data_IF_811887245415
#
_entry.id   IF_811887245415
#
_cell.length_a   1.000
_cell.length_b   1.000
_cell.length_c   1.000
_cell.angle_alpha   90.00
_cell.angle_beta   90.00
_cell.angle_gamma   90.00
#
_symmetry.space_group_name_H-M   'P 1'
#
loop_
_entity.id
_entity.type
_entity.pdbx_description
1 polymer ?
#
# COMPACT_ATOMS: atom_id res chain seq x y z
N UNK A 1 20.04 11.09 -16.87
CA UNK A 1 18.70 11.32 -16.42
C UNK A 1 18.34 10.71 -15.18
N UNK A 2 17.73 11.48 -14.21
CA UNK A 2 17.23 11.11 -12.60
C UNK A 2 15.90 10.60 -13.17
N UNK A 3 16.09 8.89 -12.80
CA UNK A 3 14.70 8.60 -13.11
C UNK A 3 14.54 8.40 -11.36
N UNK A 4 13.65 9.04 -11.43
CA UNK A 4 12.50 9.13 -10.77
C UNK A 4 11.78 7.58 -10.47
N UNK A 5 11.76 6.73 -9.54
CA UNK A 5 10.73 5.45 -9.62
C UNK A 5 10.19 5.51 -8.11
N UNK A 6 8.54 5.14 -8.86
CA UNK A 6 7.32 5.56 -7.93
C UNK A 6 7.04 3.98 -7.60
N UNK A 7 6.36 3.24 -5.96
CA UNK A 7 6.14 2.49 -6.09
C UNK A 7 4.93 2.54 -5.17
N UNK A 8 3.82 1.85 -5.00
CA UNK A 8 2.73 2.19 -4.52
C UNK A 8 2.72 0.78 -3.79
N UNK A 9 1.73 0.69 -2.15
CA UNK A 9 0.90 0.04 -1.79
C UNK A 9 -0.20 0.19 -0.92
N UNK A 10 -0.99 -0.68 -1.25
CA UNK A 10 -2.86 -0.57 -1.03
C UNK A 10 -2.72 -1.78 -0.40
N UNK A 11 -3.11 -1.34 0.96
CA UNK A 11 -4.13 -2.39 2.07
C UNK A 11 -5.63 -2.10 1.83
N UNK A 12 -6.68 -2.61 0.98
CA UNK A 12 -7.89 -2.38 1.36
C UNK A 12 -8.62 -2.70 2.45
N UNK A 13 -9.35 -1.20 2.13
CA UNK A 13 -10.65 -1.63 3.96
C UNK A 13 -10.41 -0.40 4.68
N UNK A 14 -11.57 -0.40 5.73
CA UNK A 14 -11.41 0.58 6.26
C UNK A 14 -10.64 0.86 7.59
N UNK A 15 -9.67 0.09 7.87
CA UNK A 15 -8.64 -0.11 8.73
C UNK A 15 -7.01 -0.09 7.55
N UNK A 16 -7.55 -0.11 6.10
CA UNK A 16 -6.53 -0.17 5.50
C UNK A 16 -5.70 0.96 5.73
N UNK A 17 -4.28 1.35 4.51
CA UNK A 17 -3.28 2.03 4.06
C UNK A 17 -3.12 2.41 3.09
N UNK A 18 -2.35 3.24 2.90
CA UNK A 18 -1.80 3.51 1.38
C UNK A 18 -0.37 4.24 1.51
N UNK A 19 0.77 3.83 0.86
CA UNK A 19 1.68 4.37 0.98
C UNK A 19 2.34 4.02 -0.44
N UNK A 20 3.31 4.63 -0.45
CA UNK A 20 4.50 5.48 -1.58
C UNK A 20 5.62 5.71 -1.17
N UNK A 21 6.55 5.16 -1.76
CA UNK A 21 7.93 5.05 -2.15
C UNK A 21 8.85 5.59 -3.52
N UNK A 22 9.32 6.72 -3.12
CA UNK A 22 10.14 7.58 -4.35
C UNK A 22 11.49 7.68 -4.18
N UNK A 23 11.85 6.30 -4.95
CA UNK A 23 13.41 6.28 -4.67
C UNK A 23 14.00 7.75 -6.11
N UNK A 24 14.57 8.71 -5.27
CA UNK A 24 14.86 9.96 -6.18
C UNK A 24 16.33 9.95 -6.10
N UNK A 25 17.28 8.92 -7.19
CA UNK A 25 18.69 8.31 -7.27
C UNK A 25 18.99 8.55 -6.02
N UNK A 26 20.26 8.90 -4.68
CA UNK A 26 20.40 9.02 -3.62
C UNK A 26 19.41 9.31 -2.66
N UNK A 27 18.57 10.12 -2.69
CA UNK A 27 17.23 10.11 -1.37
C UNK A 27 16.19 9.16 -1.86
N UNK A 28 15.84 8.49 -0.89
CA UNK A 28 14.38 8.11 -1.15
C UNK A 28 12.97 8.61 0.08
N UNK A 29 12.22 9.39 -0.50
CA UNK A 29 11.53 9.62 -0.09
C UNK A 29 9.90 8.43 0.37
N UNK A 30 9.59 8.57 1.60
CA UNK A 30 8.71 7.59 2.30
C UNK A 30 7.25 7.67 2.67
N UNK A 31 5.84 7.81 2.60
CA UNK A 31 5.03 8.03 2.95
C UNK A 31 3.61 7.00 3.23
N UNK A 32 3.30 6.75 4.28
CA UNK A 32 1.86 6.37 4.55
C UNK A 32 0.94 7.18 5.32
N UNK A 33 -0.66 6.31 5.09
CA UNK A 33 -1.65 7.10 5.20
C UNK A 33 -2.39 5.95 5.46
N UNK A 34 -3.58 6.17 6.69
CA UNK A 34 -4.88 5.56 7.04
C UNK A 34 -5.41 5.48 5.45
N UNK A 35 -5.58 4.69 5.10
CA UNK A 35 -6.82 4.29 3.84
C UNK A 35 -7.94 5.10 3.62
N UNK A 36 -8.24 6.31 2.66
CA UNK A 36 -9.10 6.60 2.37
C UNK A 36 -9.43 6.99 1.05
N UNK A 37 -10.46 6.85 0.35
CA UNK A 37 -11.31 7.33 -1.22
C UNK A 37 -10.09 8.06 -1.65
N UNK A 38 -10.43 9.66 -0.42
CA UNK A 38 -9.47 11.22 -1.10
C UNK A 38 -8.20 11.07 -1.14
N UNK A 39 -7.52 10.23 -0.22
CA UNK A 39 -6.30 10.26 0.29
C UNK A 39 -5.84 9.58 -1.14
N UNK A 40 -6.44 8.44 -1.81
CA UNK A 40 -6.04 7.74 -3.07
C UNK A 40 -6.05 8.58 -3.71
N UNK A 41 -6.91 9.42 -4.08
CA UNK A 41 -7.13 10.57 -5.62
C UNK A 41 -6.34 11.36 -5.55
N UNK A 42 -5.78 11.70 -4.26
CA UNK A 42 -5.00 12.79 -4.25
C UNK A 42 -3.30 12.29 -4.44
N UNK A 43 -3.18 10.93 -4.07
CA UNK A 43 -2.04 10.63 -4.35
C UNK A 43 -1.77 9.92 -6.01
N UNK A 44 -2.86 9.75 -6.86
CA UNK A 44 -3.14 9.31 -8.07
C UNK A 44 -2.77 10.23 -8.70
N UNK A 45 -3.66 11.82 -8.31
CA UNK A 45 -3.40 12.73 -8.88
C UNK A 45 -1.85 13.68 -8.96
N UNK A 46 -1.33 13.56 -7.82
CA UNK A 46 -0.60 14.01 -7.74
C UNK A 46 0.72 12.93 -8.62
N UNK A 47 1.07 11.55 -8.58
CA UNK A 47 1.50 11.35 -9.31
C UNK A 47 1.17 11.05 -10.53
N UNK A 48 0.11 11.25 -11.33
CA UNK A 48 0.02 11.42 -13.06
C UNK A 48 0.12 12.97 -13.38
N UNK A 49 0.65 13.98 -12.49
CA UNK A 49 1.67 15.00 -13.15
C UNK A 49 3.30 14.31 -13.03
N UNK A 50 3.36 13.38 -13.11
CA UNK A 50 4.47 12.31 -12.99
C UNK A 50 4.43 11.52 -13.43
N UNK A 51 3.35 10.74 -13.93
CA UNK A 51 2.89 9.21 -14.46
C UNK A 51 4.19 8.71 -15.04
N UNK A 52 4.90 9.09 -15.63
CA UNK A 52 5.79 8.35 -16.13
C UNK A 52 6.87 7.85 -15.09
N UNK A 53 6.99 7.91 -13.98
CA UNK A 53 7.70 7.69 -13.44
C UNK A 53 6.95 6.52 -12.20
N UNK A 54 5.91 6.59 -12.22
CA UNK A 54 4.93 5.17 -11.78
C UNK A 54 5.46 3.68 -12.08
N UNK A 55 6.30 3.13 -11.13
CA UNK A 55 6.34 1.38 -11.98
C UNK A 55 6.00 0.61 -11.53
N UNK A 56 5.19 0.78 -10.39
CA UNK A 56 4.31 -0.58 -9.64
C UNK A 56 3.43 0.11 -8.47
N UNK A 57 2.24 -0.94 -8.57
CA UNK A 57 1.20 -0.32 -7.39
C UNK A 57 1.18 -2.37 -6.81
N UNK A 58 1.46 -2.45 -5.54
CA UNK A 58 0.87 -4.03 -5.16
C UNK A 58 -0.58 -3.66 -4.36
N UNK A 59 -1.43 -4.24 -4.88
CA UNK A 59 -2.81 -4.09 -4.13
C UNK A 59 -3.08 -5.53 -3.73
N UNK A 60 -3.16 -5.20 -2.34
CA UNK A 60 -3.07 -6.71 -1.58
C UNK A 60 -4.63 -7.30 -2.24
N UNK A 61 -4.73 -8.86 -2.76
CA UNK A 61 -5.96 -9.50 -3.49
C UNK A 61 -6.75 -10.02 -2.36
N UNK A 62 -8.22 -9.36 -2.27
CA UNK A 62 -8.91 -9.68 -1.39
C UNK A 62 -9.79 -10.38 -1.94
N UNK A 63 -11.07 -11.14 -0.97
CA UNK A 63 -12.21 -11.57 -1.67
C UNK A 63 -13.10 -12.02 -0.36
N UNK A 64 -14.15 -12.34 -0.55
CA UNK A 64 -15.81 -12.50 0.25
C UNK A 64 -14.81 -14.03 1.22
N UNK A 65 -15.23 -13.54 2.13
CA UNK A 65 -15.12 -14.45 3.11
C UNK A 65 -15.97 -15.39 3.56
N UNK A 66 -16.05 -16.48 3.68
CA UNK A 66 -17.28 -17.24 4.55
C UNK A 66 -17.97 -16.77 5.68
N UNK A 67 -18.50 -16.74 5.97
CA UNK A 67 -19.99 -16.40 7.36
C UNK A 67 -19.83 -14.40 7.32
N UNK A 68 -19.04 -13.96 6.40
CA UNK A 68 -19.15 -12.32 6.22
C UNK A 68 -20.77 -11.90 5.87
N UNK A 69 -21.25 -11.07 6.67
CA UNK A 69 -22.64 -10.35 5.80
C UNK A 69 -22.92 -10.12 4.72
N UNK A 70 -23.77 -10.12 4.04
CA UNK A 70 -24.28 -9.80 2.83
C UNK A 70 -23.97 -8.26 2.42
N UNK A 71 -24.25 -7.34 3.63
CA UNK A 71 -23.54 -6.08 3.46
C UNK A 71 -22.59 -5.52 3.28
N UNK A 72 -21.89 -6.42 4.48
CA UNK A 72 -20.56 -6.01 4.61
C UNK A 72 -19.61 -5.94 3.27
N UNK A 73 -20.05 -7.49 3.02
CA UNK A 73 -19.48 -7.96 1.36
C UNK A 73 -19.15 -7.59 0.62
N UNK A 74 -20.64 -6.77 0.45
CA UNK A 74 -20.98 -5.85 -1.05
C UNK A 74 -20.35 -4.48 -0.72
N UNK A 75 -20.46 -3.94 0.57
CA UNK A 75 -19.92 -2.41 0.53
C UNK A 75 -18.08 -2.96 0.33
N UNK A 76 -17.67 -4.04 1.10
CA UNK A 76 -16.42 -4.07 1.24
C UNK A 76 -15.70 -4.54 -0.63
N UNK A 77 -16.58 -5.23 -1.60
CA UNK A 77 -16.38 -5.22 -3.12
C UNK A 77 -16.56 -4.21 -3.79
N UNK A 78 -17.55 -3.10 -3.20
CA UNK A 78 -17.41 -1.90 -4.20
C UNK A 78 -16.70 -1.23 -3.64
N UNK A 79 -16.26 -0.89 -2.68
CA UNK A 79 -14.88 -0.30 -2.39
C UNK A 79 -13.71 -0.40 -3.09
N UNK A 80 -13.30 -2.19 -2.72
CA UNK A 80 -12.05 -2.63 -3.96
C UNK A 80 -12.54 -2.37 -4.94
N UNK A 81 -13.68 -2.47 -5.71
CA UNK A 81 -13.30 -2.23 -7.01
C UNK A 81 -13.62 -0.65 -7.28
N UNK A 82 -13.77 0.28 -6.15
CA UNK A 82 -13.22 1.53 -6.63
C UNK A 82 -11.92 1.80 -6.11
N UNK A 83 -11.23 1.32 -6.20
CA UNK A 83 -9.33 1.13 -6.01
C UNK A 83 -8.86 0.75 -7.36
N UNK A 84 -9.28 -0.50 -7.67
CA UNK A 84 -8.91 -0.65 -9.11
C UNK A 84 -9.24 0.18 -9.79
N UNK A 85 -10.88 0.73 -10.00
CA UNK A 85 -10.81 1.53 -10.92
C UNK A 85 -10.59 3.10 -11.42
N UNK A 86 -10.24 3.17 -9.86
CA UNK A 86 -8.56 5.03 -10.01
C UNK A 86 -7.92 4.21 -10.46
N UNK A 87 -6.98 3.31 -9.97
CA UNK A 87 -6.30 2.82 -10.52
C UNK A 87 -5.79 2.75 -12.21
N UNK A 88 -6.97 2.13 -12.93
CA UNK A 88 -7.06 1.98 -13.99
C UNK A 88 -7.93 3.51 -14.84
N UNK A 89 -7.75 4.20 -14.37
CA UNK A 89 -8.44 5.27 -14.99
C UNK A 89 -7.33 6.29 -14.95
N UNK A 90 -6.32 6.09 -14.23
CA UNK A 90 -5.17 6.79 -13.71
C UNK A 90 -3.73 6.16 -14.71
N UNK A 91 -3.86 4.94 -15.47
CA UNK A 91 -3.12 4.20 -15.86
C UNK A 91 -1.61 3.92 -15.35
N UNK A 92 -2.22 3.76 -13.71
CA UNK A 92 -1.13 3.23 -12.62
C UNK A 92 -1.23 1.34 -12.84
N UNK A 93 0.15 1.39 -13.39
CA UNK A 93 0.51 -0.57 -13.37
C UNK A 93 -0.23 -0.68 -11.81
N UNK A 94 -0.43 -1.75 -11.68
CA UNK A 94 -0.60 -2.41 -10.33
C UNK A 94 -0.85 -4.29 -10.43
N UNK A 95 -0.60 -4.92 -9.68
CA UNK A 95 -0.39 -6.46 -9.21
C UNK A 95 -1.18 -6.60 -8.34
N UNK A 96 -2.60 -7.37 -8.07
CA UNK A 96 -2.94 -7.63 -7.22
C UNK A 96 -2.35 -9.01 -6.29
N UNK A 97 -1.42 -8.79 -5.10
CA UNK A 97 -0.68 -9.66 -4.80
C UNK A 97 -1.32 -10.60 -3.29
N UNK A 98 -1.03 -11.73 -2.97
CA UNK A 98 -2.12 -12.60 -2.27
C UNK A 98 -1.19 -12.15 -0.86
N UNK A 99 -1.86 -11.78 0.33
CA UNK A 99 -1.43 -11.99 1.72
C UNK A 99 -0.45 -12.87 1.92
N UNK A 100 -1.03 -14.08 1.50
CA UNK A 100 0.74 -15.44 2.35
C UNK A 100 1.98 -14.96 1.20
N UNK A 101 1.61 -14.45 -0.27
CA UNK A 101 3.15 -14.20 -1.10
C UNK A 101 3.82 -13.02 -0.13
N UNK A 102 3.29 -11.63 -0.40
CA UNK A 102 3.85 -10.66 0.47
C UNK A 102 4.64 -10.69 1.73
N UNK A 103 3.67 -11.59 2.89
CA UNK A 103 4.01 -11.86 4.36
C UNK A 103 5.00 -12.90 4.06
N UNK A 104 4.91 -13.66 3.34
CA UNK A 104 6.09 -14.92 2.88
C UNK A 104 7.57 -14.43 2.99
N UNK A 105 7.99 -13.07 1.83
CA UNK A 105 8.26 -12.50 1.59
C UNK A 105 9.33 -11.64 3.03
N UNK A 106 8.58 -11.11 3.49
CA UNK A 106 9.33 -10.70 4.62
C UNK A 106 9.05 -11.74 6.36
N UNK A 107 9.38 -12.60 6.12
CA UNK A 107 8.85 -13.69 6.97
C UNK A 107 7.91 -13.23 8.03
N UNK A 108 6.40 -13.16 7.71
CA UNK A 108 5.37 -12.64 8.33
C UNK A 108 4.51 -13.81 8.53
N UNK A 109 3.56 -13.65 9.52
CA UNK A 109 2.44 -14.50 9.77
C UNK A 109 1.26 -13.43 10.03
N UNK A 110 0.00 -13.95 10.85
CA UNK A 110 -0.51 -13.20 10.97
C UNK A 110 -1.17 -12.24 12.07
N UNK A 111 0.23 -12.41 12.55
CA UNK A 111 0.32 -11.24 13.77
C UNK A 111 0.70 -9.93 13.10
N UNK A 112 -0.39 -8.91 13.66
CA UNK A 112 0.05 -7.34 12.94
C UNK A 112 0.78 -7.06 13.89
N UNK A 113 1.16 -7.26 15.05
CA UNK A 113 2.17 -6.63 15.81
C UNK A 113 3.85 -6.78 14.98
N UNK A 114 3.72 -8.07 14.15
CA UNK A 114 4.77 -7.93 13.36
C UNK A 114 4.75 -7.40 12.34
N UNK A 115 4.06 -7.45 11.56
CA UNK A 115 4.04 -6.54 10.35
C UNK A 115 4.62 -4.62 10.79
N UNK A 116 4.00 -3.98 12.20
CA UNK A 116 4.30 -2.98 12.72
C UNK A 116 5.91 -2.99 12.85
N UNK A 117 6.24 -3.42 13.40
CA UNK A 117 7.83 -3.72 14.07
C UNK A 117 8.78 -3.84 12.71
N UNK A 118 8.29 -4.86 12.11
CA UNK A 118 9.04 -5.53 10.49
C UNK A 118 9.30 -3.34 9.97
N UNK A 119 8.14 -3.11 9.69
CA UNK A 119 7.89 -1.74 8.61
C UNK A 119 8.83 -0.40 9.54
N UNK A 120 8.64 -0.54 11.18
CA UNK A 120 9.38 0.07 11.60
C UNK A 120 10.99 0.38 11.50
N UNK A 121 11.24 -1.37 11.48
CA UNK A 121 12.67 -1.41 11.09
C UNK A 121 13.25 -1.21 9.61
N UNK A 122 12.22 -1.17 8.84
CA UNK A 122 12.93 -1.44 7.27
C UNK A 122 12.78 0.42 6.94
N UNK A 123 12.12 1.00 7.88
CA UNK A 123 11.94 2.53 7.81
C UNK A 123 11.92 3.30 9.00
N UNK A 124 12.62 3.71 9.71
CA UNK A 124 12.61 4.00 11.48
C UNK A 124 11.99 5.48 11.14
N UNK A 125 12.22 6.07 10.15
CA UNK A 125 11.80 7.81 10.49
C UNK A 125 10.45 7.95 9.81
N UNK A 126 9.45 7.27 9.62
CA UNK A 126 8.33 7.04 8.80
C UNK A 126 7.32 6.32 10.15
N UNK A 127 6.56 7.69 10.50
CA UNK A 127 5.14 7.34 11.49
C UNK A 127 4.01 6.52 10.66
N UNK A 128 3.60 5.89 11.68
CA UNK A 128 2.79 4.46 11.73
C UNK A 128 1.93 4.93 12.37
N UNK A 129 1.64 6.17 12.86
CA UNK A 129 0.62 6.99 14.03
C UNK A 129 -0.66 7.51 12.99
N UNK A 130 -1.87 7.21 12.43
CA UNK A 130 -2.71 7.96 11.69
C UNK A 130 -2.84 9.27 11.87
N UNK A 131 -2.95 9.85 12.95
CA UNK A 131 -2.74 11.00 13.47
C UNK A 131 -1.91 11.61 14.15
N UNK A 132 -1.29 13.09 15.01
CA UNK A 132 -0.62 13.02 15.55
C UNK A 132 -1.19 13.10 17.00
N UNK A 133 -2.26 13.15 16.97
CA UNK A 133 -3.13 12.54 18.20
C UNK A 133 -3.45 10.97 18.26
N UNK A 134 -2.88 10.38 17.78
CA UNK A 134 -3.02 8.56 17.97
C UNK A 134 -1.88 8.31 18.95
N UNK A 135 -2.06 7.36 19.67
CA UNK A 135 -1.02 6.62 20.27
C UNK A 135 -1.07 4.99 20.18
N UNK A 136 -2.02 5.05 19.03
CA UNK A 136 -1.85 3.08 18.50
C UNK A 136 -1.36 3.46 17.04
N UNK A 137 -0.21 2.57 16.71
CA UNK A 137 0.12 2.38 15.37
C UNK A 137 -0.81 1.72 14.33
N UNK A 138 -1.25 1.98 13.28
CA UNK A 138 -1.80 1.05 11.91
C UNK A 138 -0.87 0.14 11.70
N UNK A 139 -1.75 -1.13 11.58
CA UNK A 139 -1.38 -2.35 10.73
C UNK A 139 -1.49 -2.18 9.36
N UNK A 140 -2.51 -1.46 9.00
CA UNK A 140 -2.91 -1.11 7.73
C UNK A 140 -2.17 -0.02 7.16
N UNK A 141 -1.50 0.96 7.53
CA UNK A 141 -0.53 1.15 7.20
C UNK A 141 0.77 0.76 7.20
N UNK A 142 1.29 0.08 8.42
CA UNK A 142 2.38 -0.43 8.32
C UNK A 142 2.19 -1.63 7.14
N UNK A 143 1.71 -2.47 7.13
CA UNK A 143 1.10 -3.48 5.97
C UNK A 143 1.27 -2.70 4.22
N UNK A 144 0.54 -1.74 4.26
CA UNK A 144 0.65 -0.98 2.86
C UNK A 144 2.02 -0.61 2.62
N UNK A 145 3.05 0.01 3.50
CA UNK A 145 4.40 0.29 3.31
C UNK A 145 4.92 -1.16 3.32
N UNK A 146 4.65 -2.20 3.27
CA UNK A 146 5.46 -3.30 3.48
C UNK A 146 5.21 -4.08 2.23
N UNK A 147 3.95 -3.45 1.15
CA UNK A 147 3.71 -3.88 -0.09
C UNK A 147 3.98 -2.83 -0.92
N UNK A 148 4.51 -1.64 -0.37
CA UNK A 148 5.01 -0.75 -1.50
C UNK A 148 6.63 -1.05 -1.54
N UNK A 149 7.36 -1.78 -0.31
CA UNK A 149 8.43 -2.07 -0.44
C UNK A 149 8.64 -3.48 -1.43
N UNK A 150 7.71 -4.43 -1.37
CA UNK A 150 7.62 -5.68 -1.87
C UNK A 150 7.36 -5.38 -3.20
N UNK A 151 6.76 -4.15 -4.12
CA UNK A 151 6.45 -3.60 -5.00
C UNK A 151 7.90 -3.03 -6.03
N UNK A 152 8.92 -2.54 -5.02
CA UNK A 152 10.10 -1.87 -5.32
C UNK A 152 11.42 -3.22 -5.46
N UNK A 153 10.91 -4.13 -4.33
CA UNK A 153 11.94 -5.32 -4.90
C UNK A 153 11.40 -5.88 -5.87
N UNK A 154 10.42 -6.19 -6.59
CA UNK A 154 9.91 -7.14 -7.06
C UNK A 154 10.20 -6.29 -8.77
N UNK A 155 10.19 -5.24 -8.40
CA UNK A 155 10.29 -3.64 -9.92
C UNK A 155 11.94 -4.38 -10.20
N UNK A 156 12.75 -3.94 -9.05
CA UNK A 156 14.46 -4.44 -9.00
C UNK A 156 14.68 -5.92 -9.49
N UNK A 157 13.87 -7.14 -9.71
CA UNK A 157 14.34 -7.97 -9.50
C UNK A 157 14.99 -8.75 -8.15
N UNK A 158 14.99 -8.27 -7.47
CA UNK A 158 15.12 -8.85 -5.82
C UNK A 158 14.53 -9.92 -5.15
N UNK A 159 13.62 -10.48 -5.63
CA UNK A 159 12.65 -11.13 -5.68
C UNK A 159 12.81 -12.73 -6.48
#
# INVERSE_FOLDING_TARGET
>A
MNKRMVYLGIDPGKKGGLAVIKDLNEEREVRTYPYSDDTLKKICKELTADWKNVILCVVEKVGAMPKQGVTSTFNFGKGYGYILGVLEANCIPYQLISPQRWKKHFSLDNDKNKSIQTAKRLFPSVSLLPTDRCRVESDGMAESLLMAEFARRLSGGTI
#
